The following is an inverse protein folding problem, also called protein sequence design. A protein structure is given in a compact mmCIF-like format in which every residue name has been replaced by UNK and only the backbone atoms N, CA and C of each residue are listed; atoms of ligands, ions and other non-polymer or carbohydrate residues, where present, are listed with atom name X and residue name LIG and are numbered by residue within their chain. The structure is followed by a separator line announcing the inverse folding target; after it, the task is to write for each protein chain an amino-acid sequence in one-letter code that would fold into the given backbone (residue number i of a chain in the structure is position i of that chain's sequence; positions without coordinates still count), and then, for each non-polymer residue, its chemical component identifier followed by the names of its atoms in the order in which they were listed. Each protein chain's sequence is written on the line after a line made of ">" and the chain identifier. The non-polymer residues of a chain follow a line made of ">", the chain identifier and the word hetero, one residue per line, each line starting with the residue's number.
data_IF_022071060822
#
_entry.id   IF_022071060822
#
_cell.length_a   1.000
_cell.length_b   1.000
_cell.length_c   1.000
_cell.angle_alpha   90.00
_cell.angle_beta   90.00
_cell.angle_gamma   90.00
#
_symmetry.space_group_name_H-M   'P 1'
#
loop_
_entity.id
_entity.type
_entity.pdbx_description
1 polymer ?
#
# COMPACT_ATOMS: atom_id res chain seq x y z
N UNK A 1 -34.38 -14.34 -19.55
CA UNK A 1 -33.34 -14.18 -18.32
C UNK A 1 -32.27 -15.50 -18.81
N UNK A 2 -31.65 -15.56 -18.12
CA UNK A 2 -30.30 -16.17 -17.97
C UNK A 2 -28.84 -15.67 -19.01
N UNK A 3 -27.97 -14.77 -19.04
CA UNK A 3 -26.70 -14.76 -18.17
C UNK A 3 -25.62 -15.51 -18.54
N UNK A 4 -24.99 -14.22 -19.33
CA UNK A 4 -23.34 -14.66 -19.69
C UNK A 4 -22.53 -14.81 -18.65
N UNK A 5 -22.18 -15.80 -18.53
CA UNK A 5 -20.77 -16.01 -17.30
C UNK A 5 -19.57 -15.31 -18.67
N UNK A 6 -18.84 -14.65 -18.43
CA UNK A 6 -17.78 -14.15 -18.89
C UNK A 6 -16.28 -15.11 -18.28
N UNK A 7 -15.76 -15.81 -18.67
CA UNK A 7 -14.30 -16.68 -18.30
C UNK A 7 -13.51 -15.54 -18.61
N UNK A 8 -12.94 -15.32 -17.84
CA UNK A 8 -11.44 -14.15 -18.22
C UNK A 8 -10.28 -15.24 -18.10
N UNK A 9 -10.26 -15.66 -19.10
CA UNK A 9 -8.65 -16.65 -19.58
C UNK A 9 -7.71 -15.67 -18.94
N UNK A 10 -7.16 -16.26 -17.91
CA UNK A 10 -5.26 -15.75 -17.39
C UNK A 10 -4.63 -16.98 -17.75
N UNK A 11 -3.75 -16.53 -18.89
CA UNK A 11 -2.76 -17.71 -18.73
C UNK A 11 -1.51 -17.15 -18.24
N UNK A 12 -1.25 -18.33 -17.16
CA UNK A 12 -0.05 -17.95 -16.36
C UNK A 12 1.02 -19.10 -17.15
N UNK A 13 2.49 -18.88 -17.15
CA UNK A 13 3.30 -19.70 -18.17
C UNK A 13 4.02 -19.86 -16.73
N UNK A 14 4.50 -21.43 -17.26
CA UNK A 14 4.92 -22.23 -16.31
C UNK A 14 6.56 -22.17 -15.47
N UNK A 15 6.30 -21.80 -14.78
CA UNK A 15 7.72 -21.56 -13.85
C UNK A 15 7.27 -21.71 -11.86
N UNK A 16 7.78 -22.27 -11.30
CA UNK A 16 7.77 -22.08 -9.89
C UNK A 16 8.14 -21.20 -9.47
N UNK A 17 7.67 -20.23 -9.68
CA UNK A 17 8.02 -18.90 -8.96
C UNK A 17 7.36 -18.96 -7.48
N UNK A 18 7.37 -19.10 -6.50
CA UNK A 18 6.63 -18.97 -5.11
C UNK A 18 6.25 -17.24 -5.39
N UNK A 19 5.00 -17.37 -5.51
CA UNK A 19 4.01 -16.25 -5.63
C UNK A 19 4.37 -15.51 -4.89
N UNK A 20 5.17 -14.24 -4.74
CA UNK A 20 5.65 -13.29 -3.98
C UNK A 20 4.46 -13.47 -2.85
N UNK A 21 4.55 -13.60 -1.94
CA UNK A 21 3.16 -13.47 -0.55
C UNK A 21 2.82 -11.87 -0.37
N UNK A 22 1.93 -11.36 -1.12
CA UNK A 22 1.30 -9.95 -1.25
C UNK A 22 0.60 -9.84 0.33
N UNK A 23 0.99 -8.68 1.04
CA UNK A 23 0.26 -8.55 2.04
C UNK A 23 -0.61 -7.37 1.31
N UNK A 24 -2.16 -7.84 1.73
CA UNK A 24 -2.70 -6.59 1.26
C UNK A 24 -3.76 -6.14 2.76
N UNK A 25 -4.17 -4.92 2.93
CA UNK A 25 -5.11 -4.00 3.79
C UNK A 25 -5.04 -2.77 3.53
N UNK A 26 -6.56 -3.24 4.07
CA UNK A 26 -7.77 -2.03 3.50
C UNK A 26 -8.15 -1.21 4.80
N UNK A 27 -8.01 -0.17 4.83
CA UNK A 27 -8.38 0.85 6.33
C UNK A 27 -8.95 2.29 5.87
N UNK A 28 -10.10 2.46 6.69
CA UNK A 28 -10.41 3.70 6.86
C UNK A 28 -9.91 4.66 7.38
N UNK A 29 -9.44 5.65 6.85
CA UNK A 29 -8.41 7.38 7.00
C UNK A 29 -9.50 7.97 6.32
N UNK A 30 -10.00 8.94 7.60
CA UNK A 30 -11.04 9.99 7.72
C UNK A 30 -11.98 9.96 6.60
N UNK A 31 -12.26 10.51 5.64
CA UNK A 31 -13.55 10.23 4.16
C UNK A 31 -13.10 8.94 3.75
N UNK A 32 -11.59 8.81 3.34
CA UNK A 32 -11.15 7.99 2.35
C UNK A 32 -11.27 6.20 2.95
N UNK A 33 -11.14 5.56 2.24
CA UNK A 33 -10.47 3.88 2.23
C UNK A 33 -9.20 3.86 1.45
N UNK A 34 -8.37 3.27 2.50
CA UNK A 34 -6.92 3.36 2.14
C UNK A 34 -6.63 1.55 1.30
N UNK A 35 -6.41 1.46 0.14
CA UNK A 35 -5.93 -0.13 0.27
C UNK A 35 -4.47 -0.24 -0.19
N UNK A 36 -4.02 -0.94 0.50
CA UNK A 36 -2.31 -0.74 0.88
C UNK A 36 -1.49 -2.81 0.54
N UNK A 37 -1.03 -2.34 -0.70
CA UNK A 37 -0.22 -3.57 -0.90
C UNK A 37 1.37 -4.10 -0.70
N UNK A 38 2.27 -4.56 -0.41
CA UNK A 38 3.06 -4.51 0.15
C UNK A 38 4.05 -5.94 -0.34
N UNK A 39 4.60 -6.20 -1.68
CA UNK A 39 4.68 -7.41 -1.89
C UNK A 39 6.63 -7.00 -2.26
N UNK A 40 7.50 -7.88 -2.09
CA UNK A 40 7.08 -9.66 -1.22
C UNK A 40 6.41 -9.71 0.21
N UNK A 41 6.61 -8.84 0.33
CA UNK A 41 6.78 -8.01 2.00
C UNK A 41 7.64 -9.39 3.15
N UNK A 42 8.86 -9.39 2.64
CA UNK A 42 10.04 -10.05 3.09
C UNK A 42 11.24 -9.40 3.00
N UNK A 43 12.11 -9.86 3.91
CA UNK A 43 13.08 -9.01 4.45
C UNK A 43 14.45 -8.71 3.25
N UNK A 44 14.52 -7.58 3.05
CA UNK A 44 15.38 -7.13 1.71
C UNK A 44 14.33 -5.95 1.00
N UNK A 45 14.20 -5.78 -0.47
CA UNK A 45 13.21 -5.39 -1.24
C UNK A 45 12.12 -5.33 -1.33
N UNK A 46 11.38 -4.53 -0.92
CA UNK A 46 9.96 -4.47 -1.34
C UNK A 46 9.17 -3.34 -2.73
N UNK A 47 8.21 -3.65 -2.78
CA UNK A 47 7.06 -2.70 -3.57
C UNK A 47 6.11 -2.49 -2.67
N UNK A 48 5.46 -1.07 -2.64
CA UNK A 48 4.81 -0.48 -1.93
C UNK A 48 3.41 0.05 -3.12
N UNK A 49 2.09 -0.77 -2.80
CA UNK A 49 0.96 0.16 -4.06
C UNK A 49 0.09 0.63 -2.67
N UNK A 50 -0.44 2.45 -2.81
CA UNK A 50 -1.56 2.29 -2.06
C UNK A 50 -2.04 3.30 -3.12
N UNK A 51 -3.66 2.84 -3.24
CA UNK A 51 -4.89 3.37 -3.56
C UNK A 51 -5.76 3.74 -2.23
N UNK A 52 -6.06 5.30 -2.80
CA UNK A 52 -7.08 6.08 -2.01
C UNK A 52 -8.24 6.03 -2.51
N UNK A 53 -9.33 5.74 -1.78
CA UNK A 53 -10.89 5.94 -2.68
C UNK A 53 -11.38 6.77 -1.53
N UNK A 54 -12.54 7.88 -2.29
CA UNK A 54 -13.65 8.56 -1.73
C UNK A 54 -14.72 7.48 -0.99
N UNK A 55 -14.85 7.21 0.36
CA UNK A 55 -15.45 5.89 0.78
C UNK A 55 -16.86 5.93 0.95
N UNK A 56 -17.41 7.26 0.25
CA UNK A 56 -19.07 7.39 -0.24
C UNK A 56 -19.41 6.99 -1.65
N UNK A 57 -18.18 7.32 -2.49
CA UNK A 57 -18.46 7.48 -3.67
C UNK A 57 -17.95 6.41 -3.90
N UNK A 58 -16.65 5.99 -3.71
CA UNK A 58 -16.00 4.64 -4.31
C UNK A 58 -15.03 5.41 -5.30
N UNK A 59 -14.87 6.68 -5.90
CA UNK A 59 -14.17 7.04 -6.92
C UNK A 59 -12.57 7.28 -6.60
N UNK A 60 -11.80 7.05 -7.54
CA UNK A 60 -10.29 7.07 -7.10
C UNK A 60 -10.17 8.72 -6.40
N UNK A 61 -9.31 9.20 -5.17
CA UNK A 61 -9.46 10.08 -4.59
C UNK A 61 -8.65 10.92 -5.38
N UNK A 62 -8.16 12.16 -5.91
CA UNK A 62 -7.36 12.80 -6.68
C UNK A 62 -6.86 13.86 -6.17
N UNK A 63 -7.44 14.35 -5.00
CA UNK A 63 -7.35 15.79 -4.27
C UNK A 63 -5.91 15.76 -3.64
N UNK A 64 -5.33 14.68 -3.01
CA UNK A 64 -3.84 14.57 -2.87
C UNK A 64 -2.80 15.78 -3.01
N UNK A 65 -2.31 16.30 -2.11
CA UNK A 65 -1.08 17.31 -2.64
C UNK A 65 -0.62 16.80 -2.09
N UNK A 66 0.21 16.29 -1.32
CA UNK A 66 1.53 15.46 -0.75
C UNK A 66 0.81 13.93 0.24
N UNK A 67 2.13 13.06 -0.37
CA UNK A 67 1.49 12.04 0.71
C UNK A 67 3.25 11.52 0.86
N UNK A 68 3.05 11.10 2.35
CA UNK A 68 4.22 10.79 2.86
C UNK A 68 3.98 8.83 3.51
N UNK A 69 4.96 8.31 4.17
CA UNK A 69 5.52 7.08 4.37
C UNK A 69 6.24 6.83 4.98
N UNK A 70 6.44 6.40 6.23
CA UNK A 70 7.55 6.04 7.35
C UNK A 70 7.62 4.76 7.68
N UNK A 71 8.20 3.67 7.56
CA UNK A 71 8.09 2.38 8.04
C UNK A 71 9.10 2.29 9.70
N UNK A 72 8.65 1.82 10.61
CA UNK A 72 9.27 1.88 11.86
C UNK A 72 9.16 0.14 12.20
N UNK A 73 10.09 -0.26 13.24
CA UNK A 73 10.13 -1.59 13.74
C UNK A 73 10.46 -1.46 15.08
N UNK A 74 9.21 -1.74 16.00
CA UNK A 74 9.54 -1.24 17.44
C UNK A 74 9.93 -2.16 18.27
N UNK A 75 10.09 -3.48 18.11
CA UNK A 75 10.80 -4.67 18.29
C UNK A 75 11.97 -4.36 18.30
N UNK A 76 12.47 -4.43 17.61
CA UNK A 76 13.81 -3.97 17.01
C UNK A 76 14.70 -2.39 16.91
N UNK A 77 13.90 -1.26 17.78
CA UNK A 77 14.00 -0.11 17.84
C UNK A 77 14.88 0.76 16.33
N UNK A 78 14.29 0.42 15.45
CA UNK A 78 14.38 0.68 13.87
C UNK A 78 13.35 1.79 13.37
N UNK A 79 13.75 2.98 12.97
CA UNK A 79 13.19 4.28 12.13
C UNK A 79 12.89 5.35 12.99
N UNK A 80 12.35 6.19 12.47
CA UNK A 80 11.27 6.30 11.20
C UNK A 80 11.94 5.83 10.40
N UNK A 81 11.83 4.91 9.07
CA UNK A 81 13.02 5.20 7.71
C UNK A 81 11.70 5.53 6.99
N UNK A 82 12.27 6.48 6.15
CA UNK A 82 11.55 7.12 5.26
C UNK A 82 11.29 6.46 3.66
N UNK A 83 9.88 6.14 3.22
CA UNK A 83 9.48 5.49 2.10
C UNK A 83 9.40 6.83 1.25
N UNK A 84 10.09 6.65 0.36
CA UNK A 84 9.80 7.18 -0.92
C UNK A 84 8.57 6.84 -2.16
N UNK A 85 7.88 7.89 -1.76
CA UNK A 85 6.58 7.38 -2.99
C UNK A 85 6.45 8.37 -4.23
N UNK A 86 5.97 7.91 -5.11
CA UNK A 86 5.82 8.60 -6.62
C UNK A 86 4.68 8.17 -6.46
N UNK A 87 3.71 9.64 -7.63
CA UNK A 87 2.31 9.37 -7.96
C UNK A 87 2.31 8.24 -9.28
N UNK A 88 1.43 7.40 -9.20
CA UNK A 88 1.14 6.71 -10.39
C UNK A 88 -0.19 7.08 -11.26
N UNK A 89 -0.91 7.29 -10.63
CA UNK A 89 -2.33 7.75 -11.54
C UNK A 89 -2.81 8.49 -10.13
N UNK A 90 -4.33 9.21 -10.77
CA UNK A 90 -5.28 8.95 -9.85
C UNK A 90 -5.44 8.21 -8.64
N UNK A 91 -5.43 9.05 -7.63
CA UNK A 91 -5.48 7.90 -6.05
C UNK A 91 -4.51 7.18 -5.65
N UNK A 92 -3.54 6.92 -6.81
CA UNK A 92 -2.33 5.50 -6.90
C UNK A 92 -1.34 6.11 -6.63
N UNK A 93 -0.77 6.02 -5.81
CA UNK A 93 1.06 5.90 -5.20
C UNK A 93 1.67 4.57 -5.30
N UNK A 94 2.80 4.54 -5.30
CA UNK A 94 3.95 3.47 -5.31
C UNK A 94 5.26 3.76 -4.80
N UNK A 95 5.59 3.10 -4.18
CA UNK A 95 7.34 2.73 -3.66
C UNK A 95 7.86 1.12 -4.23
N UNK A 96 8.92 1.66 -4.86
CA UNK A 96 9.94 0.78 -5.82
C UNK A 96 10.96 0.81 -4.92
N UNK A 97 11.23 -0.80 -4.50
CA UNK A 97 12.29 -1.27 -4.01
C UNK A 97 12.66 -0.64 -2.91
N UNK A 98 11.89 -0.54 -2.22
CA UNK A 98 12.33 0.09 -0.21
C UNK A 98 12.55 -0.99 0.42
N UNK A 99 13.85 -0.44 1.25
CA UNK A 99 14.29 -1.61 2.19
C UNK A 99 14.08 -1.99 3.44
N UNK A 100 13.82 -3.65 4.03
CA UNK A 100 12.99 -3.15 5.26
C UNK A 100 13.85 -4.82 5.89
N UNK A 101 14.91 -4.47 6.19
CA UNK A 101 16.11 -5.39 6.50
C UNK A 101 16.44 -6.18 7.26
N UNK A 102 14.70 -6.16 8.23
CA UNK A 102 14.41 -6.93 9.34
C UNK A 102 13.30 -7.45 9.46
N UNK A 103 12.89 -8.76 10.10
CA UNK A 103 12.05 -9.23 9.96
C UNK A 103 11.33 -9.09 11.28
N UNK A 104 9.68 -9.16 11.13
CA UNK A 104 8.93 -8.85 12.54
C UNK A 104 7.41 -7.67 11.71
N UNK A 105 6.67 -6.87 12.57
CA UNK A 105 5.59 -6.38 12.76
C UNK A 105 6.38 -4.85 11.89
N UNK A 106 6.24 -4.45 10.98
CA UNK A 106 6.39 -2.93 10.66
C UNK A 106 5.40 -2.18 10.55
N UNK A 107 5.65 -1.14 11.55
CA UNK A 107 4.34 -0.06 11.25
C UNK A 107 4.67 0.62 10.31
N UNK A 108 3.78 0.73 9.37
CA UNK A 108 4.31 1.82 8.44
C UNK A 108 2.65 2.73 8.54
N UNK A 109 3.73 4.13 8.57
CA UNK A 109 2.84 5.42 9.07
C UNK A 109 2.77 5.92 7.77
N UNK A 110 0.96 6.16 7.65
CA UNK A 110 1.22 6.76 5.77
C UNK A 110 0.17 8.40 6.18
N UNK A 111 0.68 9.60 5.42
CA UNK A 111 0.21 11.02 5.73
C UNK A 111 -0.53 11.34 4.50
N UNK A 112 -1.59 11.60 4.23
CA UNK A 112 -2.20 11.84 2.87
C UNK A 112 -2.58 13.88 3.37
N UNK A 113 -1.96 14.82 3.02
CA UNK A 113 -2.00 15.74 2.97
C UNK A 113 -2.75 16.50 1.79
N UNK A 114 -4.17 16.84 1.94
CA UNK A 114 -4.84 17.22 0.95
C UNK A 114 -5.15 18.85 0.79
N UNK A 115 -4.61 19.44 2.05
CA UNK A 115 -4.72 20.93 2.02
C UNK A 115 -3.65 21.74 2.95
N UNK A 116 -3.20 23.00 3.11
CA UNK A 116 -2.45 23.20 3.96
C UNK A 116 -2.81 23.09 5.60
N UNK A 117 -4.07 23.13 5.77
CA UNK A 117 -4.32 23.01 6.79
C UNK A 117 -5.16 21.32 7.33
N UNK A 118 -5.57 20.68 6.34
CA UNK A 118 -6.08 19.37 6.70
C UNK A 118 -5.10 18.36 5.67
N UNK A 119 -4.72 17.23 6.85
CA UNK A 119 -4.46 15.51 6.57
C UNK A 119 -5.07 14.48 7.20
N UNK A 120 -4.89 13.93 6.76
CA UNK A 120 -5.82 12.20 6.58
C UNK A 120 -4.08 11.38 6.98
N UNK A 121 -4.06 10.79 8.21
CA UNK A 121 -3.36 10.31 8.91
C UNK A 121 -3.54 8.45 9.39
N UNK A 122 -2.71 7.42 9.29
CA UNK A 122 -3.09 6.24 9.31
C UNK A 122 -1.67 5.74 9.89
N UNK A 123 -1.44 4.31 10.85
CA UNK A 123 -0.51 3.42 10.24
C UNK A 123 -1.31 2.00 10.52
N UNK A 124 -0.46 1.14 9.39
CA UNK A 124 -1.00 -0.01 9.20
C UNK A 124 0.57 -0.82 9.41
N UNK A 125 0.08 -1.94 9.92
CA UNK A 125 0.69 -3.10 10.25
C UNK A 125 0.95 -4.08 8.99
N UNK A 126 2.33 -4.37 8.57
CA UNK A 126 3.05 -5.14 7.56
C UNK A 126 4.16 -6.19 7.92
N UNK A 127 3.40 -7.33 8.23
CA UNK A 127 4.35 -8.58 8.84
C UNK A 127 5.51 -8.77 7.55
N UNK A 128 6.48 -8.83 7.90
CA UNK A 128 7.36 -8.82 7.09
C UNK A 128 8.68 -10.13 7.54
N UNK A 129 8.91 -11.17 6.72
CA UNK A 129 8.92 -13.12 6.99
C UNK A 129 10.38 -12.74 6.50
#
# INVERSE_FOLDING_TARGET
>A
MLATTGALVGYSPPASYTTPKAVNIEQRVGPLDLNTTVEPATVGSNTMHIYLFDAKTGEPFDDTKSITAQATLKSANVGPLDIALRKSGPGHFTADAFQLTLAGEWEIRIVDRVSEFDEYATTIKVPIR
#
